data_IF_450167241217
#
_entry.id   IF_450167241217
#
_cell.length_a   1.000
_cell.length_b   1.000
_cell.length_c   1.000
_cell.angle_alpha   90.00
_cell.angle_beta   90.00
_cell.angle_gamma   90.00
#
_symmetry.space_group_name_H-M   'P 1'
#
loop_
_entity.id
_entity.type
_entity.pdbx_description
1 polymer ?
#
# COMPACT_ATOMS: atom_id res chain seq x y z
N UNK A 1 12.64 -6.68 15.67
CA UNK A 1 11.87 -7.67 14.30
C UNK A 1 11.18 -5.78 13.78
N UNK A 2 11.97 -5.76 12.48
CA UNK A 2 11.02 -4.62 11.71
C UNK A 2 9.55 -5.11 11.55
N UNK A 3 8.57 -4.12 12.39
CA UNK A 3 7.26 -4.25 11.53
C UNK A 3 6.92 -3.87 10.17
N UNK A 4 6.22 -4.56 9.44
CA UNK A 4 6.01 -4.16 8.31
C UNK A 4 4.13 -3.92 8.04
N UNK A 5 4.39 -2.91 7.44
CA UNK A 5 2.37 -2.57 7.05
C UNK A 5 2.25 -3.02 5.42
N UNK A 6 1.70 -3.19 4.79
CA UNK A 6 1.21 -3.35 3.40
C UNK A 6 0.12 -2.22 3.66
N UNK A 7 0.34 -1.13 2.62
CA UNK A 7 -0.90 0.04 2.28
C UNK A 7 -1.54 -0.49 0.69
N UNK A 8 -2.88 -0.70 0.70
CA UNK A 8 -3.26 -0.90 -0.98
C UNK A 8 -4.83 0.04 -0.35
N UNK A 9 -4.92 -0.26 -1.57
CA UNK A 9 -6.61 0.58 -2.40
C UNK A 9 -6.77 0.66 -3.20
N UNK A 10 -7.74 1.36 -3.23
CA UNK A 10 -9.06 1.90 -4.95
C UNK A 10 -8.15 2.44 -5.44
N UNK A 11 -8.05 1.97 -6.99
CA UNK A 11 -7.74 3.01 -8.38
C UNK A 11 -8.41 4.30 -8.36
N UNK A 12 -9.63 3.74 -7.74
CA UNK A 12 -11.04 5.25 -8.24
C UNK A 12 -10.58 6.46 -6.92
N UNK A 13 -9.67 6.36 -6.12
CA UNK A 13 -9.66 7.21 -4.90
C UNK A 13 -8.36 7.98 -5.87
N UNK A 14 -8.94 9.54 -5.42
CA UNK A 14 -7.75 10.65 -6.28
C UNK A 14 -7.27 11.52 -4.71
N UNK A 15 -7.79 11.20 -3.40
CA UNK A 15 -7.77 12.06 -2.52
C UNK A 15 -7.53 11.04 -1.14
N UNK A 16 -6.65 11.30 -0.33
CA UNK A 16 -6.62 10.69 0.94
C UNK A 16 -7.39 11.54 1.67
N UNK A 17 -8.42 10.83 3.05
CA UNK A 17 -9.35 11.63 3.38
C UNK A 17 -8.22 11.41 5.07
N UNK A 18 -8.82 12.32 5.96
CA UNK A 18 -8.15 12.68 7.11
C UNK A 18 -7.94 11.37 8.19
N UNK A 19 -8.68 10.19 8.00
CA UNK A 19 -8.66 8.96 8.69
C UNK A 19 -7.24 8.22 8.26
N UNK A 20 -7.39 8.41 6.84
CA UNK A 20 -6.26 7.68 5.85
C UNK A 20 -4.95 7.92 6.51
N UNK A 21 -5.05 9.43 6.04
CA UNK A 21 -3.35 10.32 6.85
C UNK A 21 -3.05 10.58 8.21
N UNK A 22 -4.02 9.92 9.36
CA UNK A 22 -3.73 9.72 10.43
C UNK A 22 -3.22 8.84 10.51
N UNK A 23 -3.82 7.62 10.22
CA UNK A 23 -3.30 6.32 10.52
C UNK A 23 -2.00 5.83 9.88
N UNK A 24 -1.46 6.38 8.53
CA UNK A 24 -0.30 6.45 7.72
C UNK A 24 0.73 7.81 8.86
N UNK A 25 0.53 8.61 9.15
CA UNK A 25 1.35 9.34 10.05
C UNK A 25 1.87 8.54 11.12
N UNK A 26 0.68 7.30 11.92
CA UNK A 26 0.87 6.64 12.85
C UNK A 26 2.10 5.40 12.82
N UNK A 27 1.85 5.42 11.02
CA UNK A 27 2.69 4.01 10.81
C UNK A 27 4.42 5.26 10.83
N UNK A 28 4.35 5.86 10.02
CA UNK A 28 5.50 6.78 9.88
C UNK A 28 5.93 6.92 11.57
N UNK A 29 5.45 7.47 12.28
CA UNK A 29 5.50 7.59 13.96
C UNK A 29 6.28 6.72 14.52
N UNK A 30 5.84 5.35 13.97
CA UNK A 30 6.35 4.17 15.10
C UNK A 30 7.53 3.62 13.96
N UNK A 31 7.60 4.61 13.23
CA UNK A 31 8.90 3.72 12.08
C UNK A 31 8.53 2.07 11.25
N UNK A 32 7.63 1.78 11.17
CA UNK A 32 7.40 1.09 10.18
C UNK A 32 7.74 0.64 8.68
N UNK A 33 8.08 -0.22 8.68
CA UNK A 33 8.48 0.00 6.93
C UNK A 33 6.59 -0.24 6.07
N UNK A 34 7.04 0.27 5.43
CA UNK A 34 5.65 0.14 4.65
C UNK A 34 6.09 -0.61 2.70
N UNK A 35 5.38 -1.60 3.17
CA UNK A 35 4.78 -2.22 1.55
C UNK A 35 3.73 -2.00 0.79
N UNK A 36 4.49 -1.31 -0.46
CA UNK A 36 3.27 -0.82 -1.10
C UNK A 36 3.47 -0.52 -2.79
N UNK A 37 2.37 -0.91 -3.51
CA UNK A 37 1.90 -1.60 -4.34
C UNK A 37 2.58 -0.05 -6.11
N UNK A 38 2.34 -0.39 -7.15
CA UNK A 38 3.04 0.82 -7.92
C UNK A 38 1.74 0.72 -9.28
N UNK A 39 0.47 0.52 -8.69
CA UNK A 39 -0.74 1.08 -9.04
C UNK A 39 -0.93 2.69 -9.17
N UNK A 40 -1.60 3.05 -10.31
CA UNK A 40 -2.48 4.48 -10.25
C UNK A 40 -3.56 4.60 -8.95
N UNK A 41 -4.00 5.77 -8.38
CA UNK A 41 -4.72 6.00 -7.40
C UNK A 41 -4.50 6.10 -5.94
N UNK A 42 -4.67 5.13 -5.30
CA UNK A 42 -4.04 5.25 -3.50
C UNK A 42 -2.58 4.84 -3.31
N UNK A 43 -2.44 4.07 -4.25
CA UNK A 43 -0.94 3.39 -4.35
C UNK A 43 0.16 4.77 -4.70
N UNK A 44 -0.13 5.78 -5.81
CA UNK A 44 0.52 6.63 -6.45
C UNK A 44 0.76 8.14 -4.85
N UNK A 45 -1.01 7.31 -4.85
CA UNK A 45 -1.42 9.07 -3.42
C UNK A 45 -0.63 8.78 -2.31
N UNK A 46 -0.31 7.68 -1.61
CA UNK A 46 0.60 7.11 -0.61
C UNK A 46 1.63 7.08 -0.62
N UNK A 47 2.66 6.81 -1.83
CA UNK A 47 3.73 7.33 -2.70
C UNK A 47 3.93 9.00 -2.47
N UNK A 48 3.51 9.73 -3.01
CA UNK A 48 3.36 10.78 -3.20
C UNK A 48 3.38 11.43 -1.90
N UNK A 49 2.29 11.47 -0.68
CA UNK A 49 2.54 11.61 0.55
C UNK A 49 3.55 11.17 1.33
N UNK A 50 4.44 10.43 1.24
CA UNK A 50 5.28 9.41 2.23
C UNK A 50 6.70 10.30 1.65
N UNK A 51 6.62 10.63 -0.16
CA UNK A 51 7.95 11.43 -0.52
C UNK A 51 7.67 12.78 0.16
N UNK A 52 6.63 13.73 0.30
CA UNK A 52 6.86 14.69 0.57
C UNK A 52 6.93 14.79 2.34
N UNK A 53 7.09 13.82 2.82
CA UNK A 53 7.31 14.08 4.72
C UNK A 53 9.05 13.15 4.18
N UNK A 54 9.81 12.95 3.31
CA UNK A 54 10.65 12.17 3.25
C UNK A 54 10.95 11.29 4.21
N UNK A 55 9.54 10.01 4.04
CA UNK A 55 9.53 8.39 4.57
C UNK A 55 9.87 7.67 4.02
N UNK A 56 11.41 6.94 4.10
CA UNK A 56 12.30 6.57 3.48
C UNK A 56 11.87 4.59 3.82
N UNK A 57 11.17 4.79 4.58
CA UNK A 57 10.92 3.08 4.81
C UNK A 57 9.91 2.18 4.24
N UNK A 58 10.37 2.30 3.23
CA UNK A 58 9.26 2.15 2.07
C UNK A 58 10.14 1.18 0.83
N UNK A 59 8.78 0.00 0.40
CA UNK A 59 9.19 -0.94 -0.30
C UNK A 59 8.39 -1.06 -1.29
N UNK A 60 8.44 -0.39 -2.32
CA UNK A 60 7.59 -0.64 -3.71
C UNK A 60 7.24 -1.81 -4.63
N UNK A 61 6.29 -2.61 -4.46
CA UNK A 61 6.29 -3.91 -5.19
C UNK A 61 6.00 -3.70 -6.47
N UNK A 62 6.24 -4.03 -7.14
CA UNK A 62 5.70 -4.79 -8.88
C UNK A 62 5.74 -5.59 -9.56
N UNK A 63 4.75 -5.69 -10.63
CA UNK A 63 4.67 -6.70 -11.26
C UNK A 63 4.91 -6.82 -13.10
N UNK A 64 5.19 -7.42 -13.33
CA UNK A 64 5.77 -7.34 -15.34
C UNK A 64 7.45 -6.78 -15.42
N UNK A 65 7.11 -6.31 -16.28
CA UNK A 65 8.74 -5.89 -16.53
C UNK A 65 8.53 -4.34 -16.48
N UNK A 66 7.70 -3.68 -16.17
CA UNK A 66 7.60 -2.15 -16.08
C UNK A 66 7.04 -1.82 -14.75
N UNK A 67 7.78 -1.26 -14.05
CA UNK A 67 7.30 -0.37 -12.84
C UNK A 67 6.65 1.01 -13.29
N UNK A 68 5.44 0.90 -12.83
CA UNK A 68 4.74 2.00 -13.14
C UNK A 68 4.62 3.44 -12.53
N UNK A 69 4.73 3.38 -11.18
CA UNK A 69 5.24 4.10 -10.34
C UNK A 69 6.19 3.90 -8.99
N UNK A 70 7.56 4.43 -8.55
CA UNK A 70 7.80 4.76 -7.58
C UNK A 70 8.33 6.64 -7.39
N UNK A 71 7.63 7.20 -6.60
CA UNK A 71 7.47 8.47 -6.44
C UNK A 71 9.01 9.19 -5.79
N UNK A 72 8.80 8.41 -4.56
CA UNK A 72 10.10 8.34 -3.58
C UNK A 72 11.49 7.88 -3.91
N UNK A 73 11.67 7.30 -5.37
CA UNK A 73 12.83 6.21 -5.85
C UNK A 73 12.88 5.54 -4.92
N UNK A 74 12.39 4.91 -3.70
CA UNK A 74 12.65 3.81 -2.99
C UNK A 74 12.75 2.08 -3.60
N UNK A 75 13.51 1.26 -2.84
CA UNK A 75 13.61 0.03 -3.21
C UNK A 75 12.63 -0.24 -4.06
N UNK A 76 13.28 -1.23 -4.79
CA UNK A 76 11.71 -2.17 -5.66
C UNK A 76 12.07 -3.58 -4.83
N UNK A 77 10.74 -4.59 -5.54
CA UNK A 77 10.02 -6.09 -5.32
C UNK A 77 9.88 -6.03 -6.44
N UNK A 78 10.24 -7.05 -7.32
CA UNK A 78 10.04 -7.43 -8.88
C UNK A 78 9.24 -9.01 -8.55
N UNK A 79 8.04 -9.28 -8.27
CA UNK A 79 7.29 -10.21 -8.57
C UNK A 79 7.50 -10.66 -9.83
N UNK A 80 7.76 -11.84 -10.25
CA UNK A 80 7.25 -12.46 -11.77
C UNK A 80 5.80 -12.84 -11.68
N UNK A 81 5.01 -12.03 -12.76
CA UNK A 81 3.61 -12.56 -12.80
C UNK A 81 2.64 -11.83 -12.88
N UNK A 82 1.36 -12.02 -12.46
CA UNK A 82 0.47 -11.47 -11.92
C UNK A 82 0.24 -9.97 -11.05
N UNK A 83 -0.35 -9.52 -11.59
CA UNK A 83 -0.81 -8.06 -9.79
C UNK A 83 -1.22 -8.96 -8.93
N UNK A 84 -2.06 -9.85 -9.41
CA UNK A 84 -2.34 -10.43 -8.23
C UNK A 84 -1.59 -11.17 -7.46
N UNK A 85 -1.06 -11.78 -7.90
CA UNK A 85 0.05 -12.98 -7.82
C UNK A 85 1.21 -11.54 -6.26
N UNK A 86 1.57 -10.50 -7.71
CA UNK A 86 2.41 -9.36 -6.37
C UNK A 86 1.55 -9.09 -5.14
N UNK A 87 0.26 -8.57 -5.59
CA UNK A 87 -0.35 -8.45 -4.13
C UNK A 87 -0.43 -9.39 -3.25
N UNK A 88 -0.58 -10.22 -3.86
CA UNK A 88 -0.71 -11.89 -2.75
C UNK A 88 0.43 -12.08 -1.90
N UNK A 89 1.62 -11.80 -3.02
CA UNK A 89 3.08 -11.82 -2.09
C UNK A 89 3.36 -10.72 -0.96
N UNK A 90 2.74 -9.53 -1.59
CA UNK A 90 3.05 -8.37 -0.81
C UNK A 90 2.40 -8.51 0.78
N UNK A 91 1.40 -8.92 0.40
CA UNK A 91 0.04 -9.16 1.90
C UNK A 91 0.26 -10.40 2.45
N UNK A 92 0.99 -11.26 2.02
CA UNK A 92 1.83 -12.18 2.70
C UNK A 92 3.28 -11.99 3.65
N UNK A 93 3.89 -10.96 2.85
CA UNK A 93 5.16 -10.41 3.47
C UNK A 93 5.17 -9.36 4.68
N UNK A 94 3.71 -8.96 4.74
CA UNK A 94 3.28 -8.03 5.88
C UNK A 94 2.49 -8.44 6.89
N UNK A 95 2.96 -7.75 8.21
CA UNK A 95 2.22 -8.01 9.63
C UNK A 95 1.31 -7.40 9.69
N UNK A 96 0.73 -6.33 9.26
CA UNK A 96 -0.50 -5.47 9.33
C UNK A 96 -1.04 -5.30 7.68
N UNK A 97 -2.20 -4.76 7.58
CA UNK A 97 -1.99 -3.67 6.49
C UNK A 97 -3.76 -2.49 6.51
N UNK A 98 -3.16 -1.86 5.73
CA UNK A 98 -4.44 -0.59 5.54
C UNK A 98 -5.07 -0.89 4.01
N UNK A 99 -5.84 -0.80 4.61
CA UNK A 99 -6.63 -1.22 2.67
C UNK A 99 -7.64 0.70 2.59
N UNK A 100 -7.00 1.27 2.38
CA UNK A 100 -8.03 2.59 1.85
C UNK A 100 -8.81 2.31 0.28
N UNK A 101 -10.35 2.24 0.98
CA UNK A 101 -10.94 1.31 -0.24
C UNK A 101 -12.42 2.37 -0.32
N UNK A 102 -12.91 2.33 -1.58
CA UNK A 102 -14.28 2.70 -1.86
C UNK A 102 -15.50 1.74 -2.02
N UNK A 103 -14.82 0.58 -0.71
CA UNK A 103 -15.94 -0.87 -1.33
C UNK A 103 -16.51 -1.04 -2.71
N UNK A 104 -15.64 -0.75 -3.37
CA UNK A 104 -15.72 -1.58 -5.09
C UNK A 104 -14.79 -2.20 -5.39
N UNK A 105 -13.24 -1.66 -5.06
CA UNK A 105 -12.46 -2.34 -5.96
C UNK A 105 -12.33 -4.07 -5.09
N UNK A 106 -12.43 -5.01 -6.50
CA UNK A 106 -12.12 -6.16 -5.80
C UNK A 106 -10.72 -6.46 -5.53
N UNK A 107 -10.05 -5.51 -6.22
CA UNK A 107 -8.58 -6.63 -5.80
C UNK A 107 -8.28 -6.15 -4.24
N UNK A 108 -8.96 -4.42 -3.69
CA UNK A 108 -8.68 -4.66 -2.62
C UNK A 108 -9.47 -5.57 -1.64
N UNK A 109 -10.69 -5.73 -2.05
CA UNK A 109 -11.21 -6.66 -1.36
C UNK A 109 -10.31 -7.92 -0.86
N UNK A 110 -9.50 -8.47 -2.20
CA UNK A 110 -9.10 -9.70 -1.93
C UNK A 110 -7.77 -9.44 -1.28
N UNK A 111 -7.06 -8.20 -0.85
CA UNK A 111 -5.84 -7.93 -0.15
C UNK A 111 -6.32 -7.97 1.40
N UNK A 112 -7.78 -7.28 1.93
CA UNK A 112 -8.32 -7.25 3.44
C UNK A 112 -8.41 -8.93 3.62
N UNK A 113 -9.62 -9.35 2.58
CA UNK A 113 -9.56 -11.10 3.02
C UNK A 113 -8.21 -11.93 3.33
N UNK A 114 -7.40 -11.23 2.56
CA UNK A 114 -5.84 -11.98 3.34
C UNK A 114 -5.37 -11.59 4.39
N UNK A 115 -5.32 -11.12 4.33
CA UNK A 115 -5.24 -10.12 5.97
C UNK A 115 -5.83 -10.36 7.35
N UNK A 116 -7.26 -10.59 6.66
CA UNK A 116 -8.10 -10.57 8.07
C UNK A 116 -7.96 -10.03 8.81
N UNK A 117 -7.90 -10.12 10.12
CA UNK A 117 -8.06 -9.25 11.21
C UNK A 117 -6.49 -8.57 11.37
N UNK A 118 -5.93 -8.59 10.90
CA UNK A 118 -4.40 -7.96 10.74
C UNK A 118 -4.90 -6.72 10.04
N UNK A 119 -5.80 -6.56 8.82
CA UNK A 119 -6.09 -5.71 7.86
C UNK A 119 -7.26 -4.37 8.96
N UNK A 120 -6.46 -3.30 8.65
CA UNK A 120 -7.68 -1.83 9.27
C UNK A 120 -7.99 -1.66 7.74
N UNK A 121 -9.49 -1.21 7.50
CA UNK A 121 -9.74 -0.30 6.78
C UNK A 121 -10.58 0.75 6.61
N UNK A 122 -10.03 1.39 5.59
CA UNK A 122 -10.51 2.67 5.77
C UNK A 122 -11.17 3.34 4.30
N UNK A 123 -12.87 3.73 4.56
CA UNK A 123 -13.53 3.49 3.76
C UNK A 123 -13.54 5.13 3.66
N UNK A 124 -13.40 5.44 1.95
CA UNK A 124 -13.58 6.65 1.31
C UNK A 124 -14.57 6.16 -0.24
N UNK A 125 -15.72 7.37 0.43
CA UNK A 125 -17.00 7.61 -0.53
C UNK A 125 -17.10 8.40 -1.54
#
# INVERSE_FOLDING_TARGET
MKITVAISGSRSIETLNTEALTRINKIIELNYEILIGDAPGVDTLVQTYLDSLNYDNVQVWYAFSTLRNNVGNWGTVKVQGSYSLRDKLMMSSADFGLAIWDGKSPGTQRNIKQLGKRCRVVLIN
#
